data_IF_746540896947
#
_entry.id   IF_746540896947
#
_cell.length_a   1.000
_cell.length_b   1.000
_cell.length_c   1.000
_cell.angle_alpha   90.00
_cell.angle_beta   90.00
_cell.angle_gamma   90.00
#
_symmetry.space_group_name_H-M   'P 1'
#
loop_
_entity.id
_entity.type
_entity.pdbx_description
1 polymer ?
#
# COMPACT_ATOMS: atom_id res chain seq x y z
N UNK A 1 -30.75 53.57 44.28
CA UNK A 1 -28.91 54.40 43.57
C UNK A 1 -27.87 53.57 44.23
N UNK A 2 -26.57 52.83 43.62
CA UNK A 2 -26.29 52.81 42.52
C UNK A 2 -25.40 51.83 42.48
N UNK A 3 -25.71 50.68 41.30
CA UNK A 3 -24.99 49.42 40.88
C UNK A 3 -23.32 49.83 40.38
N UNK A 4 -22.66 49.59 40.50
CA UNK A 4 -21.71 47.32 40.60
C UNK A 4 -20.38 47.97 40.43
N UNK A 5 -19.47 46.92 40.01
CA UNK A 5 -18.68 46.09 39.81
C UNK A 5 -17.35 47.18 39.65
N UNK A 6 -16.11 46.62 40.60
CA UNK A 6 -14.59 46.82 39.76
C UNK A 6 -13.98 45.47 40.13
N UNK A 7 -13.60 44.75 39.23
CA UNK A 7 -12.93 43.48 38.96
C UNK A 7 -11.54 43.68 39.45
N UNK A 8 -10.72 43.21 40.33
CA UNK A 8 -9.30 42.58 40.19
C UNK A 8 -9.17 41.27 40.78
N UNK A 9 -9.97 39.65 40.34
CA UNK A 9 -9.08 38.69 40.92
C UNK A 9 -7.64 38.15 39.96
N UNK A 10 -6.63 38.62 41.21
CA UNK A 10 -5.51 37.69 40.55
C UNK A 10 -4.43 37.18 41.89
N UNK A 11 -5.03 35.76 42.24
CA UNK A 11 -4.55 35.17 43.30
C UNK A 11 -3.45 34.55 42.82
N UNK A 12 -1.98 35.03 43.18
CA UNK A 12 -1.02 34.45 43.62
C UNK A 12 -0.15 32.83 43.41
N UNK A 13 1.05 33.03 43.33
CA UNK A 13 2.17 31.83 43.49
C UNK A 13 2.23 31.17 42.11
N UNK A 14 3.69 31.03 41.33
CA UNK A 14 4.83 30.47 41.86
C UNK A 14 4.58 29.42 42.13
N UNK A 15 5.38 28.33 41.74
CA UNK A 15 6.85 28.06 41.24
C UNK A 15 7.12 26.25 40.94
N UNK A 16 7.93 26.06 39.96
CA UNK A 16 8.32 25.19 39.69
C UNK A 16 7.90 23.63 38.56
N UNK A 17 8.60 23.43 37.64
CA UNK A 17 8.13 21.49 37.14
C UNK A 17 9.05 21.74 35.53
N UNK A 18 10.01 21.34 35.83
CA UNK A 18 10.99 21.11 35.06
C UNK A 18 10.03 20.06 33.77
N UNK A 19 11.13 19.96 32.76
CA UNK A 19 10.85 18.90 31.48
C UNK A 19 9.55 18.20 30.67
N UNK A 20 9.79 19.03 29.10
CA UNK A 20 9.53 18.30 27.96
C UNK A 20 8.55 17.46 28.31
N UNK A 21 7.16 17.45 27.94
CA UNK A 21 6.29 16.58 26.78
C UNK A 21 6.78 16.53 26.04
N UNK A 22 7.58 15.51 25.23
CA UNK A 22 8.00 14.93 24.11
C UNK A 22 7.81 13.34 25.03
N UNK A 23 7.49 12.27 24.21
CA UNK A 23 7.84 11.04 23.86
C UNK A 23 5.98 10.33 24.73
N UNK A 24 5.22 10.16 24.22
CA UNK A 24 4.66 8.80 23.56
C UNK A 24 3.45 9.07 22.81
N UNK A 25 3.95 8.46 21.52
CA UNK A 25 3.26 7.84 20.69
C UNK A 25 3.77 7.30 19.79
N UNK A 26 4.47 6.25 19.50
CA UNK A 26 5.07 5.18 18.74
C UNK A 26 5.23 5.62 17.29
N UNK A 27 6.71 5.68 17.04
CA UNK A 27 6.67 5.30 15.91
C UNK A 27 6.64 4.23 14.82
N UNK A 28 5.51 3.77 14.54
CA UNK A 28 5.22 2.73 13.75
C UNK A 28 3.62 3.15 13.18
N UNK A 29 3.36 3.73 12.29
CA UNK A 29 2.18 4.02 12.08
C UNK A 29 2.27 2.95 10.74
N UNK A 30 2.26 1.50 10.89
CA UNK A 30 1.93 0.85 10.08
C UNK A 30 0.19 0.61 9.90
N UNK A 31 0.06 1.71 9.01
CA UNK A 31 -1.52 2.10 8.25
C UNK A 31 -1.20 0.84 7.34
N UNK A 32 -1.48 -0.29 7.59
CA UNK A 32 -2.25 -1.14 6.55
C UNK A 32 -3.14 -0.77 5.38
N UNK A 33 -2.46 -0.24 4.54
CA UNK A 33 -3.04 0.36 2.93
C UNK A 33 -3.69 -1.03 2.60
N UNK A 34 -4.67 -1.82 3.11
CA UNK A 34 -5.46 -2.34 2.27
C UNK A 34 -5.99 -2.39 1.40
N UNK A 35 -5.36 -3.36 -0.55
CA UNK A 35 -5.90 -3.10 -1.30
C UNK A 35 -6.70 -3.90 -1.53
N UNK A 36 -8.76 -3.28 -1.62
CA UNK A 36 -9.55 -3.51 -1.57
C UNK A 36 -9.86 -3.70 -2.95
N UNK A 37 -10.41 -4.97 -3.76
CA UNK A 37 -11.04 -5.46 -5.03
C UNK A 37 -12.32 -4.14 -5.34
N UNK A 38 -12.80 -3.42 -6.79
CA UNK A 38 -13.59 -3.27 -6.89
C UNK A 38 -14.73 -3.83 -6.79
N UNK A 39 -14.33 -5.20 -6.96
CA UNK A 39 -15.28 -5.88 -6.92
C UNK A 39 -15.85 -6.63 -5.73
N UNK A 40 -15.82 -6.82 -4.44
CA UNK A 40 -15.60 -7.18 -3.25
C UNK A 40 -17.19 -6.89 -2.73
N UNK A 41 -18.16 -5.73 -3.25
CA UNK A 41 -19.19 -5.75 -2.63
C UNK A 41 -20.39 -6.82 -3.43
N UNK A 42 -19.51 -7.25 -4.70
CA UNK A 42 -20.57 -8.64 -4.99
C UNK A 42 -20.09 -9.89 -4.51
N UNK A 43 -20.98 -10.79 -3.89
CA UNK A 43 -21.05 -11.76 -3.27
C UNK A 43 -20.59 -12.82 -4.40
N UNK A 44 -21.03 -13.29 -5.39
CA UNK A 44 -20.97 -13.92 -6.29
C UNK A 44 -19.08 -13.99 -6.94
N UNK A 45 -18.73 -12.90 -6.74
CA UNK A 45 -17.80 -12.59 -7.04
C UNK A 45 -16.62 -12.45 -6.70
N UNK A 46 -16.85 -12.82 -5.41
CA UNK A 46 -15.85 -12.87 -4.07
C UNK A 46 -15.17 -13.85 -3.98
N UNK A 47 -15.42 -14.63 -4.09
CA UNK A 47 -14.48 -16.33 -4.21
C UNK A 47 -13.73 -16.34 -4.99
N UNK A 48 -13.80 -15.72 -6.03
CA UNK A 48 -13.26 -15.60 -6.95
C UNK A 48 -11.81 -14.31 -6.89
N UNK A 49 -12.47 -13.60 -6.50
CA UNK A 49 -11.66 -12.42 -5.89
C UNK A 49 -10.28 -12.93 -4.88
N UNK A 50 -11.15 -13.48 -4.29
CA UNK A 50 -9.94 -14.51 -3.24
C UNK A 50 -8.90 -15.39 -3.44
N UNK A 51 -9.59 -16.01 -4.74
CA UNK A 51 -8.76 -16.85 -5.22
C UNK A 51 -7.83 -16.47 -5.72
N UNK A 52 -7.88 -15.41 -6.64
CA UNK A 52 -7.07 -14.73 -7.44
C UNK A 52 -6.07 -14.12 -6.24
N UNK A 53 -6.53 -13.81 -5.33
CA UNK A 53 -5.05 -13.29 -4.47
C UNK A 53 -4.31 -13.98 -3.48
N UNK A 54 -4.97 -15.43 -3.68
CA UNK A 54 -4.01 -16.19 -3.14
C UNK A 54 -3.43 -16.20 -4.24
N UNK A 55 -3.67 -16.39 -4.88
CA UNK A 55 -2.02 -16.56 -6.33
C UNK A 55 -1.55 -15.77 -6.54
N UNK A 56 -1.58 -14.49 -6.12
CA UNK A 56 -0.66 -13.29 -6.49
C UNK A 56 0.67 -13.44 -5.42
N UNK A 57 0.73 -13.96 -4.49
CA UNK A 57 2.46 -14.10 -3.82
C UNK A 57 3.26 -15.09 -5.20
N UNK A 58 2.64 -16.21 -5.46
CA UNK A 58 3.25 -17.00 -6.48
C UNK A 58 3.56 -16.63 -7.70
N UNK A 59 2.88 -15.78 -8.51
CA UNK A 59 2.79 -14.80 -9.26
C UNK A 59 4.09 -13.85 -9.09
N UNK A 60 4.07 -13.28 -7.87
CA UNK A 60 5.41 -12.41 -7.40
C UNK A 60 6.72 -12.78 -7.23
N UNK A 61 6.36 -14.35 -7.00
CA UNK A 61 7.58 -15.05 -6.89
C UNK A 61 8.09 -15.57 -8.86
N UNK A 62 7.42 -15.74 -9.10
CA UNK A 62 7.93 -16.23 -10.55
C UNK A 62 8.66 -15.04 -11.29
N UNK A 63 7.64 -13.71 -10.68
CA UNK A 63 8.76 -12.47 -12.04
C UNK A 63 10.14 -12.07 -11.22
N UNK A 64 9.84 -12.45 -9.85
CA UNK A 64 11.50 -12.38 -8.92
C UNK A 64 12.35 -13.54 -9.11
N UNK A 65 12.02 -14.68 -10.00
CA UNK A 65 12.42 -15.78 -10.44
C UNK A 65 13.37 -15.81 -11.72
N UNK A 66 12.42 -14.96 -12.40
CA UNK A 66 12.65 -14.44 -13.81
C UNK A 66 13.80 -13.23 -13.94
N UNK A 67 13.81 -12.52 -13.18
CA UNK A 67 14.32 -10.98 -12.71
C UNK A 67 15.81 -11.77 -12.45
N UNK A 68 16.03 -12.68 -11.46
CA UNK A 68 17.23 -12.93 -11.04
C UNK A 68 17.78 -14.51 -12.55
N UNK A 69 17.19 -14.72 -13.27
CA UNK A 69 17.62 -15.07 -14.47
C UNK A 69 17.83 -14.30 -15.41
N UNK A 70 18.00 -13.26 -15.23
CA UNK A 70 17.46 -12.05 -16.32
C UNK A 70 16.99 -13.15 -17.61
N UNK A 71 15.66 -13.32 -17.20
CA UNK A 71 14.78 -13.46 -18.47
C UNK A 71 13.68 -12.94 -18.76
N UNK A 72 14.06 -11.59 -19.37
CA UNK A 72 13.27 -10.79 -19.53
C UNK A 72 12.36 -10.57 -20.70
N UNK A 73 11.91 -12.10 -21.30
CA UNK A 73 11.15 -12.30 -22.00
C UNK A 73 9.88 -13.10 -21.06
N UNK A 74 10.18 -13.92 -20.44
CA UNK A 74 9.42 -14.22 -19.24
C UNK A 74 8.85 -13.19 -18.54
N UNK A 75 9.32 -12.40 -18.15
CA UNK A 75 8.95 -11.60 -16.91
C UNK A 75 8.06 -10.81 -17.84
N UNK A 76 8.49 -10.01 -18.91
CA UNK A 76 7.25 -9.11 -20.07
C UNK A 76 5.81 -10.37 -19.97
N UNK A 77 6.18 -11.36 -20.27
CA UNK A 77 5.02 -12.14 -20.54
C UNK A 77 4.12 -12.11 -18.91
N UNK A 78 5.01 -12.49 -17.93
CA UNK A 78 4.35 -12.39 -16.81
C UNK A 78 3.83 -11.08 -16.46
N UNK A 79 4.27 -10.16 -16.08
CA UNK A 79 3.89 -8.55 -16.31
C UNK A 79 2.64 -8.04 -17.14
N UNK A 80 2.47 -8.54 -18.79
CA UNK A 80 1.39 -8.83 -18.92
C UNK A 80 -0.06 -9.38 -18.61
N UNK A 81 0.31 -10.24 -18.15
CA UNK A 81 -0.54 -11.37 -17.58
C UNK A 81 -0.84 -10.86 -16.34
N UNK A 82 -0.33 -10.16 -15.59
CA UNK A 82 -1.02 -10.12 -14.22
C UNK A 82 -1.49 -8.22 -14.47
N UNK A 83 -1.11 -7.51 -15.73
CA UNK A 83 -1.73 -6.75 -15.78
C UNK A 83 -3.29 -7.03 -16.43
N UNK A 84 -3.52 -7.66 -17.65
CA UNK A 84 -4.52 -8.12 -17.88
C UNK A 84 -5.98 -8.98 -16.41
N UNK A 85 -4.80 -9.83 -15.89
CA UNK A 85 -5.90 -10.50 -14.70
C UNK A 85 -6.50 -9.50 -13.63
N UNK A 86 -5.29 -8.90 -13.25
CA UNK A 86 -5.86 -8.06 -12.04
C UNK A 86 -6.82 -6.36 -11.97
N UNK A 87 -6.88 -5.86 -13.76
CA UNK A 87 -7.65 -5.42 -13.72
C UNK A 87 -9.21 -5.82 -13.85
N UNK A 88 -9.12 -6.98 -13.90
CA UNK A 88 -10.31 -8.11 -14.70
C UNK A 88 -10.78 -8.24 -12.72
N UNK A 89 -10.40 -8.36 -12.02
CA UNK A 89 -10.75 -8.92 -10.51
C UNK A 89 -10.56 -7.71 -9.74
N UNK A 90 -10.60 -6.24 -10.57
CA UNK A 90 -10.99 -5.09 -9.72
C UNK A 90 -9.75 -4.68 -8.85
N UNK A 91 -8.50 -4.89 -9.58
CA UNK A 91 -7.64 -4.19 -8.79
C UNK A 91 -6.43 -3.40 -9.67
N UNK A 92 -6.85 -2.22 -9.93
CA UNK A 92 -6.33 -1.52 -11.03
C UNK A 92 -5.14 -0.93 -11.10
N UNK A 93 -5.06 -0.06 -9.43
CA UNK A 93 -3.39 -0.32 -9.01
C UNK A 93 -2.35 -1.35 -8.89
N UNK A 94 -2.76 -2.76 -8.78
CA UNK A 94 -1.57 -3.35 -8.94
C UNK A 94 -1.86 -3.91 -10.95
N UNK A 95 -2.83 -3.70 -11.77
CA UNK A 95 -2.60 -3.26 -12.69
C UNK A 95 -1.76 -2.79 -13.57
N UNK A 96 -2.08 -1.27 -12.94
CA UNK A 96 -0.83 -0.05 -13.65
C UNK A 96 0.68 -0.37 -13.12
N UNK A 97 0.24 -1.05 -11.67
CA UNK A 97 2.00 -1.35 -11.21
C UNK A 97 2.62 -2.57 -12.17
N UNK A 98 2.05 -3.38 -12.60
CA UNK A 98 2.14 -4.61 -13.98
C UNK A 98 2.18 -4.07 -14.94
N UNK A 99 2.10 -3.14 -15.15
CA UNK A 99 2.08 -2.60 -16.39
C UNK A 99 3.68 -1.71 -16.61
N UNK A 100 3.78 -1.00 -15.41
CA UNK A 100 5.07 -0.12 -15.25
C UNK A 100 6.15 -1.29 -15.53
N UNK A 101 6.15 -2.29 -14.63
CA UNK A 101 6.77 -3.53 -14.95
C UNK A 101 7.25 -3.65 -16.15
N UNK A 102 6.27 -4.00 -16.81
CA UNK A 102 5.92 -4.36 -18.04
C UNK A 102 6.72 -3.30 -19.54
N UNK A 103 6.58 -2.21 -19.28
CA UNK A 103 6.92 -1.27 -19.71
C UNK A 103 8.22 -1.05 -20.18
N UNK A 104 9.23 -1.29 -18.19
CA UNK A 104 10.68 -1.31 -18.34
C UNK A 104 11.13 -2.28 -18.48
N UNK A 105 10.73 -3.45 -18.48
CA UNK A 105 11.36 -4.41 -19.33
C UNK A 105 11.38 -4.53 -20.86
N UNK A 106 10.02 -3.87 -21.42
CA UNK A 106 10.38 -4.31 -22.74
C UNK A 106 11.35 -2.59 -23.57
N UNK A 107 11.42 -1.84 -22.63
CA UNK A 107 12.09 -0.88 -23.28
C UNK A 107 13.86 -1.32 -22.52
N UNK A 108 14.10 -2.61 -22.05
CA UNK A 108 15.34 -2.82 -21.80
C UNK A 108 15.93 -1.93 -20.35
N UNK A 109 14.95 -1.66 -19.47
CA UNK A 109 15.78 -0.71 -18.28
C UNK A 109 16.48 -1.34 -17.75
N UNK A 110 17.16 -0.98 -16.44
CA UNK A 110 18.10 -1.51 -16.13
C UNK A 110 17.44 -2.50 -14.94
N UNK A 111 18.74 -3.20 -14.56
CA UNK A 111 17.75 -4.84 -13.33
C UNK A 111 17.68 -3.72 -11.99
N UNK A 112 18.29 -3.05 -11.79
CA UNK A 112 17.83 -1.61 -10.69
C UNK A 112 16.66 -1.34 -10.86
N UNK A 113 15.93 -0.95 -11.72
CA UNK A 113 14.95 -0.22 -12.19
C UNK A 113 13.57 -1.59 -11.99
N UNK A 114 14.00 -2.40 -12.74
CA UNK A 114 13.62 -3.63 -13.03
C UNK A 114 13.07 -4.08 -11.67
N UNK A 115 13.89 -4.19 -10.76
CA UNK A 115 13.94 -4.89 -8.80
C UNK A 115 13.28 -4.09 -8.39
N UNK A 116 13.54 -2.30 -8.25
CA UNK A 116 12.37 -2.00 -7.81
C UNK A 116 10.75 -1.77 -8.11
N UNK A 117 10.79 -1.56 -9.55
CA UNK A 117 8.93 -1.73 -10.24
C UNK A 117 8.76 -2.97 -9.30
N UNK A 118 9.46 -4.14 -10.13
CA UNK A 118 9.03 -5.49 -9.04
C UNK A 118 8.60 -5.47 -7.50
N UNK A 119 9.54 -4.83 -6.54
CA UNK A 119 9.62 -4.28 -5.58
C UNK A 119 8.17 -3.45 -5.16
N UNK A 120 7.69 -2.70 -5.34
CA UNK A 120 6.86 -1.71 -5.55
C UNK A 120 5.09 -2.79 -5.64
N UNK A 121 5.35 -3.59 -6.82
CA UNK A 121 3.79 -4.53 -7.09
C UNK A 121 3.91 -5.42 -6.08
N UNK A 122 5.16 -5.86 -5.97
CA UNK A 122 5.08 -6.78 -4.66
C UNK A 122 4.50 -6.50 -3.15
N UNK A 123 4.29 -5.11 -3.05
CA UNK A 123 4.13 -4.61 -1.76
C UNK A 123 2.38 -4.57 -1.98
N UNK A 124 2.11 -3.95 -3.39
CA UNK A 124 0.61 -4.16 -3.70
C UNK A 124 0.07 -5.48 -3.60
N UNK A 125 0.45 -6.51 -3.91
CA UNK A 125 -0.21 -7.74 -4.43
C UNK A 125 -0.26 -8.33 -3.19
N UNK A 126 0.83 -7.82 -1.78
CA UNK A 126 0.91 -8.17 -0.41
C UNK A 126 -0.54 -7.40 0.41
N UNK A 127 -0.82 -6.38 -0.11
CA UNK A 127 -1.92 -5.75 0.66
C UNK A 127 -3.10 -6.00 0.03
N UNK A 128 -3.06 -6.54 -1.36
CA UNK A 128 -4.44 -7.26 -1.97
C UNK A 128 -5.33 -8.02 -0.86
N UNK A 129 -6.68 -7.61 -0.60
CA UNK A 129 -7.61 -8.40 -0.18
C UNK A 129 -8.80 -8.44 -0.74
N UNK A 130 -9.93 -9.38 -0.63
CA UNK A 130 -11.15 -9.74 -1.55
C UNK A 130 -12.09 -8.98 -0.23
N UNK A 131 -12.13 -8.57 0.37
CA UNK A 131 -12.96 -7.83 2.00
C UNK A 131 -11.78 -6.69 2.43
N UNK A 132 -12.70 -6.16 3.30
CA UNK A 132 -12.05 -4.96 4.13
C UNK A 132 -12.54 -5.18 5.62
N UNK A 133 -12.89 -6.54 6.13
CA UNK A 133 -12.77 -6.69 7.08
C UNK A 133 -11.65 -6.71 7.87
#
# INVERSE_FOLDING_TARGET
MGQAAGRVSATRAAEHGVVRRREWNSMTQTQSDVLVSELAADPDLRDLVELFVQELPKRVVALQAALAKRDYLTMARLSHQLKGSAGGYGFPRISDAAKVLETIVKSRGSDADMEASLNQLADLCAKARATSD
#
